data_IF_187002761661
#
_entry.id   IF_187002761661
#
_cell.length_a   1.000
_cell.length_b   1.000
_cell.length_c   1.000
_cell.angle_alpha   90.00
_cell.angle_beta   90.00
_cell.angle_gamma   90.00
#
_symmetry.space_group_name_H-M   'P 1'
#
loop_
_entity.id
_entity.type
_entity.pdbx_description
1 polymer ?
#
# COMPACT_ATOMS: atom_id res chain seq x y z
N UNK A 1 -39.88 33.42 48.68
CA UNK A 1 -38.30 33.54 48.80
C UNK A 1 -36.94 32.79 49.62
N UNK A 2 -35.78 32.20 49.62
CA UNK A 2 -34.89 32.47 47.88
C UNK A 2 -34.45 31.35 47.89
N UNK A 3 -34.20 31.24 46.34
CA UNK A 3 -33.54 29.97 45.48
C UNK A 3 -31.69 30.96 45.66
N UNK A 4 -31.24 29.65 45.97
CA UNK A 4 -29.45 30.00 45.62
C UNK A 4 -28.98 28.99 44.60
N UNK A 5 -28.26 29.91 43.76
CA UNK A 5 -27.28 29.36 42.81
C UNK A 5 -26.85 27.96 42.43
N UNK A 6 -26.86 27.08 41.53
CA UNK A 6 -25.83 25.96 41.00
C UNK A 6 -24.83 26.47 40.24
N UNK A 7 -23.71 26.71 40.47
CA UNK A 7 -22.58 27.48 40.02
C UNK A 7 -22.08 26.38 39.49
N UNK A 8 -21.87 26.00 37.86
CA UNK A 8 -21.18 25.07 37.00
C UNK A 8 -19.50 25.69 37.04
N UNK A 9 -18.35 24.72 36.81
CA UNK A 9 -17.06 24.95 36.58
C UNK A 9 -16.68 23.66 35.88
N UNK A 10 -15.94 23.54 35.07
CA UNK A 10 -15.46 22.38 34.06
C UNK A 10 -14.95 21.16 34.40
N UNK A 11 -14.98 20.48 33.59
CA UNK A 11 -14.46 18.98 33.30
C UNK A 11 -13.58 19.29 32.27
N UNK A 12 -12.36 19.62 33.22
CA UNK A 12 -10.30 19.06 32.55
C UNK A 12 -10.78 17.67 31.90
N UNK A 13 -10.30 17.26 30.61
CA UNK A 13 -10.07 16.03 30.37
C UNK A 13 -8.62 16.01 30.12
N UNK A 14 -7.87 15.00 31.26
CA UNK A 14 -6.34 14.99 31.14
C UNK A 14 -6.28 13.87 31.19
N UNK A 15 -5.63 13.33 29.83
CA UNK A 15 -4.41 12.76 29.14
C UNK A 15 -4.41 11.05 29.56
N UNK A 16 -4.96 10.41 28.49
CA UNK A 16 -4.81 8.90 28.39
C UNK A 16 -3.40 8.13 29.45
N UNK A 17 -3.82 6.85 30.18
CA UNK A 17 -3.39 6.18 30.55
C UNK A 17 -3.89 5.01 29.98
N UNK A 18 -2.99 4.22 29.78
CA UNK A 18 -3.18 2.84 29.01
C UNK A 18 -2.72 1.72 30.04
N UNK A 19 -3.80 0.56 29.82
CA UNK A 19 -3.70 -0.37 31.00
C UNK A 19 -3.39 -1.69 29.92
N UNK A 20 -2.74 -2.28 30.17
CA UNK A 20 -2.87 -4.03 28.85
C UNK A 20 -3.76 -4.75 29.97
N UNK A 21 -4.52 -4.86 29.28
CA UNK A 21 -5.01 -6.42 29.19
C UNK A 21 -6.54 -6.87 29.20
N UNK A 22 -6.96 -6.80 28.22
CA UNK A 22 -8.19 -7.52 27.93
C UNK A 22 -8.41 -7.87 26.30
N UNK A 23 -8.66 -9.36 26.11
CA UNK A 23 -8.69 -9.82 24.88
C UNK A 23 -10.45 -8.86 24.03
N UNK A 24 -10.23 -8.28 23.51
CA UNK A 24 -11.26 -8.18 22.49
C UNK A 24 -11.02 -7.89 20.83
N UNK A 25 -11.85 -7.78 20.03
CA UNK A 25 -11.62 -8.00 18.55
C UNK A 25 -10.72 -7.44 17.69
N UNK A 26 -10.08 -7.83 16.53
CA UNK A 26 -8.62 -7.71 15.64
C UNK A 26 -9.62 -6.12 14.81
N UNK A 27 -10.61 -5.70 15.09
CA UNK A 27 -10.67 -4.49 14.47
C UNK A 27 -10.04 -2.83 15.28
N UNK A 28 -9.95 -3.47 16.47
CA UNK A 28 -8.91 -2.30 17.52
C UNK A 28 -7.62 -1.57 17.23
N UNK A 29 -6.79 -2.87 16.04
CA UNK A 29 -5.48 -3.02 16.89
C UNK A 29 -4.99 -1.05 15.41
N UNK A 30 -6.38 -1.29 14.94
CA UNK A 30 -5.71 -0.19 13.63
C UNK A 30 -6.16 0.85 13.84
N UNK A 31 -5.71 1.86 14.83
CA UNK A 31 -6.61 3.42 15.00
C UNK A 31 -7.14 3.73 14.23
N UNK A 32 -8.97 3.73 14.02
CA UNK A 32 -9.65 4.46 13.04
C UNK A 32 -9.97 5.90 13.76
N UNK A 33 -8.67 6.50 13.79
CA UNK A 33 -8.39 7.99 14.37
C UNK A 33 -9.19 8.57 13.01
N UNK A 34 -9.67 9.46 12.20
CA UNK A 34 -9.42 10.24 11.05
C UNK A 34 -9.30 11.11 10.91
N UNK A 35 -7.78 11.40 11.53
CA UNK A 35 -7.23 13.12 11.75
C UNK A 35 -6.44 12.96 10.11
N UNK A 36 -7.44 13.98 9.23
CA UNK A 36 -7.34 13.90 8.25
C UNK A 36 -6.00 13.74 6.94
N UNK A 37 -5.59 13.15 5.89
CA UNK A 37 -4.61 12.27 5.36
C UNK A 37 -4.56 13.83 4.64
N UNK A 38 -4.17 15.12 5.05
CA UNK A 38 -3.13 16.01 4.29
C UNK A 38 -2.41 16.82 5.09
N UNK A 39 -2.16 16.14 6.06
CA UNK A 39 -0.66 16.30 7.34
C UNK A 39 0.11 15.18 6.57
N UNK A 40 1.52 15.65 6.59
CA UNK A 40 2.78 15.09 6.23
C UNK A 40 2.74 13.32 7.22
N UNK A 41 2.63 11.90 6.67
CA UNK A 41 2.56 11.14 7.54
C UNK A 41 4.26 10.58 7.16
N UNK A 42 4.39 10.14 8.46
CA UNK A 42 5.74 9.60 8.53
C UNK A 42 5.24 8.40 8.09
N UNK A 43 6.64 7.43 6.90
CA UNK A 43 6.30 6.40 6.67
C UNK A 43 6.60 5.07 7.84
N UNK A 44 7.20 5.49 9.02
CA UNK A 44 7.79 4.79 10.12
C UNK A 44 6.86 4.43 10.98
N UNK A 45 5.10 5.33 10.71
CA UNK A 45 4.18 4.98 11.27
C UNK A 45 3.50 3.49 10.31
N UNK A 46 3.93 2.82 9.70
CA UNK A 46 3.94 1.78 9.08
C UNK A 46 4.45 0.66 9.07
N UNK A 47 5.35 1.09 9.62
CA UNK A 47 6.62 -0.45 10.53
C UNK A 47 5.85 -1.45 11.38
N UNK A 48 4.82 -1.16 12.30
CA UNK A 48 4.22 -2.08 12.62
C UNK A 48 3.45 -3.02 12.08
N UNK A 49 2.83 -2.61 10.50
CA UNK A 49 1.81 -3.09 9.88
C UNK A 49 3.32 -3.99 8.92
N UNK A 50 3.68 -3.78 8.40
CA UNK A 50 4.95 -4.07 7.90
C UNK A 50 5.37 -5.64 8.70
N UNK A 51 5.85 -5.17 9.57
CA UNK A 51 6.38 -6.32 10.89
C UNK A 51 4.85 -7.48 10.99
N UNK A 52 4.03 -7.04 11.22
CA UNK A 52 2.69 -8.08 11.42
C UNK A 52 2.40 -9.01 9.54
N UNK A 53 2.64 -8.29 8.57
CA UNK A 53 2.77 -8.91 7.54
C UNK A 53 3.90 -9.69 7.45
N UNK A 54 4.99 -9.37 7.82
CA UNK A 54 6.18 -10.77 7.88
C UNK A 54 5.65 -11.57 8.77
N UNK A 55 5.77 -11.54 9.98
CA UNK A 55 5.25 -12.54 10.92
C UNK A 55 4.07 -13.15 10.22
N UNK A 56 2.96 -13.00 9.63
CA UNK A 56 1.86 -13.32 9.13
C UNK A 56 2.05 -14.64 7.80
N UNK A 57 3.43 -13.98 7.02
CA UNK A 57 4.09 -14.94 6.18
C UNK A 57 4.73 -15.73 7.23
N UNK A 58 5.46 -15.57 7.71
CA UNK A 58 6.79 -16.72 8.50
C UNK A 58 5.42 -17.47 9.19
N UNK A 59 4.07 -17.83 9.62
CA UNK A 59 3.52 -18.35 10.25
C UNK A 59 2.77 -19.20 8.72
N UNK A 60 1.93 -18.36 7.79
CA UNK A 60 1.58 -19.49 6.48
C UNK A 60 2.98 -20.64 6.07
N UNK A 61 4.54 -19.94 6.21
CA UNK A 61 5.07 -20.70 5.67
C UNK A 61 5.27 -21.76 7.02
N UNK A 62 5.39 -22.09 8.13
CA UNK A 62 4.84 -22.99 8.91
C UNK A 62 4.09 -23.72 8.87
N UNK A 63 2.94 -23.33 8.91
CA UNK A 63 1.98 -24.34 8.99
C UNK A 63 1.68 -25.08 7.33
N UNK A 64 1.77 -24.31 6.39
CA UNK A 64 2.36 -25.15 5.30
C UNK A 64 3.59 -26.34 5.31
N UNK A 65 4.44 -25.62 6.05
CA UNK A 65 5.66 -26.96 5.94
C UNK A 65 5.06 -27.95 6.59
N UNK A 66 4.53 -27.54 7.83
CA UNK A 66 3.85 -28.48 8.57
C UNK A 66 3.27 -29.62 8.08
N UNK A 67 2.26 -29.07 7.28
CA UNK A 67 0.86 -29.66 6.59
C UNK A 67 1.67 -30.47 5.64
N UNK A 68 2.99 -30.32 4.95
CA UNK A 68 3.84 -30.94 3.75
C UNK A 68 2.44 -30.43 2.39
N UNK A 69 2.66 -28.88 2.60
CA UNK A 69 1.64 -28.56 1.38
C UNK A 69 2.63 -27.62 0.36
N UNK A 70 3.34 -27.66 -0.72
CA UNK A 70 4.00 -26.73 -1.51
C UNK A 70 3.26 -25.16 -1.17
N UNK A 71 3.98 -24.55 -1.16
CA UNK A 71 4.24 -23.07 -1.18
C UNK A 71 4.57 -22.04 -2.31
N UNK A 72 3.86 -21.65 -3.12
CA UNK A 72 4.29 -20.21 -3.71
C UNK A 72 3.69 -18.98 -3.06
N UNK A 73 4.87 -18.02 -2.90
CA UNK A 73 4.17 -16.61 -2.72
C UNK A 73 4.45 -15.84 -4.05
N UNK A 74 3.44 -15.18 -3.93
CA UNK A 74 2.87 -14.52 -5.24
C UNK A 74 3.29 -12.71 -4.48
N UNK A 75 3.77 -11.92 -5.75
CA UNK A 75 3.73 -10.25 -5.21
C UNK A 75 2.52 -9.88 -5.87
N UNK A 76 2.42 -8.94 -5.41
CA UNK A 76 0.97 -8.17 -5.89
C UNK A 76 1.37 -6.78 -7.02
N UNK A 77 -0.02 -6.85 -7.75
CA UNK A 77 0.45 -5.72 -8.97
C UNK A 77 -0.73 -4.31 -8.23
N UNK A 78 -0.07 -2.95 -8.78
CA UNK A 78 -1.26 -1.67 -8.24
C UNK A 78 -1.26 -0.79 -9.18
N UNK A 79 -2.34 -0.13 -9.66
CA UNK A 79 -2.82 0.90 -10.86
C UNK A 79 -2.46 2.01 -10.16
N UNK A 80 -0.97 2.46 -11.16
CA UNK A 80 -0.45 4.07 -11.13
C UNK A 80 -1.74 4.77 -11.75
N UNK A 81 -2.94 5.04 -12.01
CA UNK A 81 -3.62 5.53 -12.33
C UNK A 81 -4.56 6.02 -11.56
N UNK A 82 -4.90 5.77 -10.41
CA UNK A 82 -5.52 6.42 -9.05
C UNK A 82 -4.92 6.25 -7.67
N UNK A 83 -5.03 7.95 -7.73
CA UNK A 83 -4.48 8.44 -6.30
C UNK A 83 -4.39 7.34 -4.98
N UNK A 84 -3.52 7.92 -4.08
CA UNK A 84 -3.50 7.24 -2.87
C UNK A 84 -5.11 7.57 -2.25
N UNK A 85 -5.43 6.50 -1.24
CA UNK A 85 -7.07 6.59 -0.80
C UNK A 85 -7.30 8.09 -0.11
N UNK A 86 -8.73 8.41 -0.44
CA UNK A 86 -8.81 9.59 -0.16
C UNK A 86 -10.39 9.16 0.67
N UNK A 87 -10.70 10.36 1.61
CA UNK A 87 -11.81 11.01 1.68
C UNK A 87 -11.95 12.05 0.79
N UNK A 88 -11.57 12.19 0.17
CA UNK A 88 -11.89 13.58 -0.77
C UNK A 88 -12.06 13.34 -2.16
N UNK A 89 -13.18 13.90 -2.71
CA UNK A 89 -13.64 13.49 -3.85
C UNK A 89 -12.42 13.25 -5.19
N UNK A 90 -12.48 12.95 -6.07
CA UNK A 90 -11.46 12.85 -7.12
C UNK A 90 -11.48 13.83 -7.78
N UNK A 91 -12.04 15.39 -8.12
CA UNK A 91 -12.79 16.04 -8.53
C UNK A 91 -11.87 17.48 -7.77
N UNK A 92 -11.92 17.34 -6.14
CA UNK A 92 -10.92 17.94 -5.96
C UNK A 92 -9.67 18.00 -5.15
N UNK A 93 -9.24 16.41 -5.94
CA UNK A 93 -7.97 16.06 -6.40
C UNK A 93 -7.81 16.57 -6.46
N UNK A 94 -7.81 16.55 -8.63
CA UNK A 94 -7.35 16.92 -9.65
C UNK A 94 -7.10 18.64 -9.44
N UNK A 95 -7.97 19.66 -9.01
CA UNK A 95 -8.41 20.74 -8.93
C UNK A 95 -6.93 20.99 -7.93
N UNK A 96 -6.86 20.56 -6.69
CA UNK A 96 -5.75 20.90 -5.77
C UNK A 96 -4.38 20.67 -6.33
N UNK A 97 -4.24 19.53 -6.75
CA UNK A 97 -2.89 19.18 -7.61
C UNK A 97 -2.72 19.78 -8.83
N UNK A 98 -3.65 20.86 -9.66
CA UNK A 98 -2.88 21.24 -10.58
C UNK A 98 -3.03 22.60 -9.87
N UNK A 99 -3.47 23.29 -8.94
CA UNK A 99 -3.45 24.12 -8.77
C UNK A 99 -1.73 24.41 -7.40
N UNK A 100 -1.60 23.36 -6.79
CA UNK A 100 -0.44 23.06 -6.02
C UNK A 100 1.19 22.67 -7.06
N UNK A 101 0.52 22.16 -8.51
CA UNK A 101 1.69 22.20 -9.18
C UNK A 101 1.83 23.89 -9.68
N UNK A 102 0.37 24.49 -10.40
CA UNK A 102 0.84 25.57 -10.86
C UNK A 102 1.29 26.74 -10.15
N UNK A 103 1.16 26.77 -8.80
CA UNK A 103 1.56 27.90 -7.28
C UNK A 103 2.52 27.33 -7.11
N UNK A 104 3.24 26.20 -6.43
CA UNK A 104 4.17 25.82 -5.85
C UNK A 104 5.35 25.14 -6.88
N UNK A 105 5.29 25.40 -7.93
CA UNK A 105 6.42 24.35 -9.08
C UNK A 105 7.78 25.05 -8.62
N UNK A 106 7.72 25.94 -7.88
CA UNK A 106 9.38 25.99 -7.13
C UNK A 106 9.58 25.83 -5.42
N UNK A 107 8.57 25.82 -4.58
CA UNK A 107 8.65 26.19 -2.98
C UNK A 107 7.74 24.61 -2.09
N UNK A 108 7.36 23.31 -2.79
CA UNK A 108 6.94 22.40 -1.91
C UNK A 108 8.24 21.89 -1.64
N UNK A 109 8.37 20.92 -0.43
CA UNK A 109 9.77 20.61 0.11
C UNK A 109 9.15 18.83 -0.58
N UNK A 110 10.31 18.18 -0.99
CA UNK A 110 9.94 16.79 -1.92
C UNK A 110 9.94 15.51 -0.35
N UNK A 111 10.24 16.57 1.16
CA UNK A 111 10.25 15.67 2.08
C UNK A 111 8.72 15.81 2.70
N UNK A 112 8.13 16.41 2.13
CA UNK A 112 6.69 16.65 2.45
C UNK A 112 5.94 15.66 3.10
N UNK A 113 6.19 14.65 2.75
CA UNK A 113 5.54 13.49 3.48
C UNK A 113 3.74 13.56 3.09
N UNK A 114 3.50 14.28 2.39
CA UNK A 114 1.85 14.39 1.91
C UNK A 114 1.90 12.95 0.40
N UNK A 115 1.08 12.47 0.88
CA UNK A 115 1.02 11.61 -0.46
C UNK A 115 0.23 11.91 -1.59
N UNK A 116 -0.59 12.80 -1.29
CA UNK A 116 -1.58 13.62 -2.58
C UNK A 116 -0.68 14.43 -3.55
N UNK A 117 0.30 15.26 -2.60
CA UNK A 117 0.93 16.32 -3.18
C UNK A 117 2.11 15.26 -4.11
N UNK A 118 3.21 14.30 -3.46
CA UNK A 118 3.70 13.40 -4.49
C UNK A 118 2.92 12.86 -5.34
N UNK A 119 1.81 12.41 -5.10
CA UNK A 119 1.25 11.27 -6.92
C UNK A 119 0.96 12.85 -7.87
N UNK A 120 0.29 13.41 -7.36
CA UNK A 120 0.36 14.96 -7.86
C UNK A 120 1.50 14.99 -8.70
N UNK A 121 2.49 15.49 -8.34
CA UNK A 121 4.06 15.39 -8.81
C UNK A 121 4.25 14.61 -10.07
N UNK A 122 4.20 13.31 -9.37
CA UNK A 122 4.37 12.28 -10.65
C UNK A 122 3.74 12.23 -12.06
N UNK A 123 2.77 12.85 -11.66
CA UNK A 123 1.28 12.64 -12.76
C UNK A 123 2.24 14.00 -13.79
N UNK A 124 2.89 14.79 -13.23
CA UNK A 124 3.63 16.01 -14.04
C UNK A 124 5.03 15.31 -15.40
N UNK A 125 5.69 14.85 -14.77
CA UNK A 125 6.19 13.87 -15.51
C UNK A 125 6.20 12.90 -16.70
N UNK A 126 5.07 12.26 -15.33
CA UNK A 126 4.36 11.19 -16.59
C UNK A 126 3.50 12.13 -17.70
N UNK A 127 3.04 12.80 -17.81
CA UNK A 127 2.41 13.40 -18.91
C UNK A 127 3.39 14.01 -19.81
N UNK A 128 4.71 14.36 -19.16
CA UNK A 128 5.85 14.83 -20.24
C UNK A 128 6.61 13.56 -20.63
N UNK A 129 6.36 12.41 -20.30
CA UNK A 129 6.69 10.85 -20.82
C UNK A 129 8.28 10.98 -19.81
N UNK A 130 8.75 11.16 -18.61
CA UNK A 130 9.35 11.22 -18.03
C UNK A 130 8.51 9.96 -17.25
N UNK A 131 8.70 9.21 -17.51
CA UNK A 131 8.61 8.06 -16.83
C UNK A 131 9.16 7.03 -15.53
N UNK A 132 10.62 7.59 -15.42
CA UNK A 132 11.41 7.51 -13.99
C UNK A 132 10.65 8.05 -13.12
N UNK A 133 11.21 9.67 -13.47
CA UNK A 133 10.43 10.66 -12.14
C UNK A 133 9.24 10.16 -11.82
N UNK A 134 8.15 10.16 -13.10
CA UNK A 134 7.07 9.74 -12.47
C UNK A 134 6.50 8.46 -11.74
N UNK A 135 7.50 7.89 -11.82
CA UNK A 135 7.41 6.64 -10.92
C UNK A 135 8.31 6.59 -9.68
N UNK A 136 8.69 6.85 -9.51
CA UNK A 136 9.59 7.41 -8.22
C UNK A 136 9.04 7.79 -7.43
N UNK A 137 7.61 9.44 -7.85
CA UNK A 137 7.29 10.51 -7.16
C UNK A 137 5.57 9.68 -6.73
N UNK A 138 4.92 8.70 -7.69
CA UNK A 138 3.81 8.11 -7.48
C UNK A 138 4.11 6.95 -6.25
N UNK A 139 5.53 5.96 -6.26
CA UNK A 139 5.87 4.99 -5.35
C UNK A 139 6.01 5.56 -4.16
N UNK A 140 6.75 6.56 -4.11
CA UNK A 140 6.80 7.53 -2.33
C UNK A 140 4.93 7.83 -2.20
N UNK A 141 4.32 8.50 -3.33
CA UNK A 141 2.80 8.81 -2.55
C UNK A 141 2.16 7.56 -2.19
N UNK A 142 2.55 6.18 -2.36
CA UNK A 142 1.57 5.29 -2.30
C UNK A 142 2.73 4.73 -0.30
N UNK A 143 3.32 5.03 -0.59
CA UNK A 143 4.74 4.50 0.98
C UNK A 143 3.51 5.79 1.95
N UNK A 144 3.75 6.65 1.81
CA UNK A 144 2.74 7.86 2.89
C UNK A 144 1.38 7.82 2.42
N UNK A 145 0.61 6.80 2.01
CA UNK A 145 -0.83 6.55 1.92
C UNK A 145 -0.97 6.06 3.25
N UNK A 146 -1.95 6.78 4.11
CA UNK A 146 -1.69 6.37 5.49
C UNK A 146 -2.89 5.53 5.60
N UNK A 147 -3.72 4.71 3.88
CA UNK A 147 -5.03 4.32 4.48
C UNK A 147 -4.90 3.03 3.29
N UNK A 148 -3.68 2.70 3.29
CA UNK A 148 -3.52 2.05 1.68
C UNK A 148 -4.49 0.94 1.64
N UNK A 149 -5.46 0.72 0.76
CA UNK A 149 -6.44 -0.02 0.38
C UNK A 149 -5.68 -1.05 -1.25
N UNK A 150 -4.38 -0.99 -1.35
CA UNK A 150 -3.46 -1.39 -2.29
C UNK A 150 -2.23 -1.79 -1.86
N UNK A 151 -1.74 -2.43 -2.56
CA UNK A 151 -0.39 -2.67 -2.00
C UNK A 151 0.75 -1.23 -2.52
N UNK A 152 1.85 -1.49 -2.15
CA UNK A 152 3.25 -0.84 -2.37
C UNK A 152 3.68 -1.68 -2.18
N UNK A 153 5.17 -0.81 -2.67
CA UNK A 153 6.78 -1.29 -3.28
C UNK A 153 7.23 -2.12 -2.23
N UNK A 154 7.24 -1.83 -1.01
CA UNK A 154 7.32 -2.46 0.60
C UNK A 154 6.91 -3.67 0.85
N UNK A 155 5.22 -3.65 0.66
CA UNK A 155 4.91 -5.30 0.22
C UNK A 155 5.84 -6.71 -0.44
N UNK A 156 6.02 -5.61 -1.85
CA UNK A 156 6.06 -6.58 -2.61
C UNK A 156 7.78 -6.63 -2.47
N UNK A 157 8.87 -6.03 -1.75
CA UNK A 157 9.80 -5.98 -1.07
C UNK A 157 9.77 -6.85 -0.01
N UNK A 158 8.72 -7.63 1.19
CA UNK A 158 8.59 -7.97 2.15
C UNK A 158 8.71 -9.65 1.34
N UNK A 159 7.60 -9.48 0.33
CA UNK A 159 7.33 -10.73 -0.34
C UNK A 159 8.39 -11.43 -0.96
N UNK A 160 9.16 -10.83 -2.01
CA UNK A 160 10.96 -11.26 -2.62
C UNK A 160 11.97 -11.88 -1.32
N UNK A 161 12.01 -11.12 -0.13
CA UNK A 161 12.75 -11.07 1.00
C UNK A 161 12.46 -12.75 1.51
N UNK A 162 11.12 -12.92 2.14
CA UNK A 162 10.63 -13.95 2.65
C UNK A 162 10.62 -15.05 1.49
N UNK A 163 10.51 -14.65 0.45
CA UNK A 163 10.71 -16.00 -0.23
C UNK A 163 12.30 -16.59 -0.62
N UNK A 164 13.04 -15.60 -0.31
CA UNK A 164 14.52 -15.87 -0.12
C UNK A 164 14.72 -16.44 0.97
N UNK A 165 14.68 -15.97 1.76
CA UNK A 165 14.74 -16.87 3.15
C UNK A 165 14.20 -17.99 3.69
N UNK A 166 12.71 -18.35 2.91
CA UNK A 166 12.70 -19.71 3.16
C UNK A 166 12.90 -20.76 1.66
N UNK A 167 13.20 -20.07 0.70
CA UNK A 167 13.65 -20.95 -0.51
C UNK A 167 12.47 -21.22 -1.33
N UNK A 168 11.33 -20.46 -1.11
CA UNK A 168 9.98 -20.57 -1.73
C UNK A 168 10.21 -20.08 -3.57
N UNK A 169 9.15 -20.71 -4.53
CA UNK A 169 9.11 -19.81 -6.05
C UNK A 169 8.37 -18.81 -5.36
N UNK A 170 8.71 -17.80 -6.51
CA UNK A 170 7.83 -16.39 -6.07
C UNK A 170 7.29 -16.62 -7.86
N UNK A 171 5.70 -16.26 -7.78
CA UNK A 171 5.10 -15.66 -9.11
C UNK A 171 5.30 -14.15 -8.51
N UNK A 172 5.55 -13.48 -9.32
CA UNK A 172 6.36 -12.43 -9.76
C UNK A 172 5.25 -11.39 -10.50
N UNK A 173 3.57 -11.53 -10.47
CA UNK A 173 2.47 -10.80 -10.68
C UNK A 173 3.00 -9.37 -10.94
N UNK A 174 2.96 -8.48 -10.11
CA UNK A 174 3.51 -7.66 -9.84
C UNK A 174 4.59 -6.57 -11.36
N UNK A 175 5.98 -7.66 -11.02
CA UNK A 175 6.40 -7.23 -12.86
C UNK A 175 5.68 -7.86 -13.78
N UNK A 176 4.91 -8.94 -14.01
CA UNK A 176 4.52 -9.62 -15.07
C UNK A 176 3.17 -8.67 -15.25
N UNK A 177 2.54 -8.00 -14.59
CA UNK A 177 1.25 -7.08 -14.95
C UNK A 177 2.14 -5.85 -15.64
N UNK A 178 3.22 -4.88 -14.76
CA UNK A 178 4.09 -4.21 -15.04
C UNK A 178 4.55 -4.24 -16.64
N UNK A 179 5.68 -5.35 -16.95
CA UNK A 179 6.22 -5.71 -18.19
C UNK A 179 4.56 -5.74 -19.49
N UNK A 180 3.68 -5.70 -19.01
CA UNK A 180 2.59 -5.66 -20.17
C UNK A 180 2.08 -3.69 -20.36
N UNK A 181 2.30 -3.22 -19.31
CA UNK A 181 1.69 -1.90 -19.24
C UNK A 181 3.13 -0.96 -20.29
N UNK A 182 2.35 -0.06 -20.99
CA UNK A 182 3.02 1.44 -21.28
C UNK A 182 3.80 2.14 -20.16
N UNK A 183 4.83 2.15 -20.43
CA UNK A 183 6.13 2.78 -18.97
C UNK A 183 6.32 1.87 -18.13
N UNK A 184 5.93 0.52 -18.09
CA UNK A 184 5.79 -0.25 -17.07
C UNK A 184 4.77 -0.21 -15.97
N UNK A 185 4.07 1.04 -15.78
CA UNK A 185 2.91 1.93 -15.06
C UNK A 185 1.64 1.42 -15.24
N UNK A 186 1.05 0.25 -14.87
CA UNK A 186 -0.08 0.11 -15.09
C UNK A 186 -1.17 0.32 -14.18
N UNK A 187 -1.90 1.13 -15.55
CA UNK A 187 -3.58 1.29 -14.99
C UNK A 187 -4.31 0.55 -15.52
N UNK A 188 -5.43 1.71 -15.73
CA UNK A 188 -7.13 1.53 -16.35
C UNK A 188 -7.09 -0.23 -17.37
N UNK A 189 -6.12 -0.05 -18.25
CA UNK A 189 -6.07 -1.20 -19.12
C UNK A 189 -5.65 -2.23 -18.71
N UNK A 190 -4.99 -2.11 -17.72
CA UNK A 190 -5.09 -3.78 -16.47
C UNK A 190 -5.72 -3.99 -15.44
N UNK A 191 -6.36 -2.98 -14.75
CA UNK A 191 -7.32 -2.62 -13.41
C UNK A 191 -8.61 -2.36 -14.09
N UNK A 192 -9.32 -2.54 -12.98
CA UNK A 192 -11.09 -2.05 -13.14
C UNK A 192 -11.18 -0.58 -12.01
N UNK A 193 -9.88 -0.57 -10.70
CA UNK A 193 -10.15 0.25 -9.93
C UNK A 193 -8.31 0.26 -9.39
N UNK A 194 -8.52 0.68 -8.47
CA UNK A 194 -7.09 1.08 -7.33
C UNK A 194 -6.10 -0.21 -7.09
N UNK A 195 -6.92 -1.22 -6.71
CA UNK A 195 -5.92 -2.56 -6.80
C UNK A 195 -6.39 -3.67 -7.31
N UNK A 196 -8.01 -3.92 -7.92
CA UNK A 196 -8.62 -5.18 -8.64
C UNK A 196 -7.98 -5.03 -10.11
N UNK A 197 -7.79 -6.42 -10.24
CA UNK A 197 -6.89 -6.42 -12.10
C UNK A 197 -8.34 -6.64 -12.91
N UNK A 198 -8.62 -5.76 -13.65
CA UNK A 198 -9.62 -6.31 -14.95
C UNK A 198 -9.17 -7.78 -15.59
N UNK A 199 -10.13 -8.40 -16.21
CA UNK A 199 -10.15 -9.58 -17.20
C UNK A 199 -8.88 -9.86 -17.29
N UNK A 200 -7.99 -8.38 -18.34
CA UNK A 200 -6.87 -8.79 -19.10
C UNK A 200 -5.87 -8.69 -17.99
N UNK A 201 -5.64 -8.20 -16.47
CA UNK A 201 -5.15 -8.46 -16.12
C UNK A 201 -4.94 -9.63 -15.15
N UNK A 202 -6.48 -10.36 -15.08
CA UNK A 202 -6.47 -11.34 -14.00
C UNK A 202 -5.74 -12.60 -15.12
N UNK A 203 -5.71 -12.52 -16.28
CA UNK A 203 -5.03 -13.46 -17.21
C UNK A 203 -3.69 -13.42 -17.32
N UNK A 204 -3.21 -12.53 -16.78
CA UNK A 204 -1.46 -12.17 -16.49
C UNK A 204 -1.09 -12.85 -14.79
N UNK A 205 -1.84 -12.75 -13.94
CA UNK A 205 -2.08 -13.41 -12.96
C UNK A 205 -2.25 -14.87 -12.98
N UNK A 206 -2.98 -15.11 -13.67
CA UNK A 206 -3.25 -16.78 -13.74
C UNK A 206 -2.04 -17.60 -14.07
N UNK A 207 -1.71 -16.75 -15.62
CA UNK A 207 -0.47 -17.50 -16.06
C UNK A 207 0.78 -17.47 -15.31
N UNK A 208 0.84 -16.54 -14.66
CA UNK A 208 2.40 -16.03 -13.75
C UNK A 208 1.94 -17.03 -12.38
N UNK A 209 0.97 -17.49 -12.27
CA UNK A 209 1.09 -18.22 -11.04
C UNK A 209 1.08 -19.82 -11.23
N UNK A 210 0.14 -20.22 -12.87
CA UNK A 210 0.31 -21.65 -13.74
C UNK A 210 1.72 -22.04 -13.82
N UNK A 211 2.20 -20.93 -14.56
CA UNK A 211 3.44 -21.11 -14.68
C UNK A 211 4.79 -21.67 -13.60
N UNK A 212 4.29 -21.06 -12.12
CA UNK A 212 5.27 -21.43 -10.73
C UNK A 212 5.02 -23.08 -10.59
N UNK A 213 3.33 -22.84 -10.38
CA UNK A 213 2.79 -24.25 -10.02
C UNK A 213 3.46 -25.43 -10.91
N UNK A 214 3.37 -25.31 -12.19
CA UNK A 214 3.79 -26.58 -13.59
C UNK A 214 5.44 -26.86 -13.01
N UNK A 215 6.22 -25.73 -12.55
CA UNK A 215 7.22 -25.37 -12.58
C UNK A 215 7.82 -26.69 -11.00
N UNK A 216 7.02 -25.97 -10.25
CA UNK A 216 7.40 -26.72 -8.74
C UNK A 216 6.69 -28.21 -9.03
N UNK A 217 6.00 -28.53 -9.91
CA UNK A 217 5.06 -30.21 -10.02
C UNK A 217 6.51 -30.47 -10.47
N UNK A 218 6.74 -30.05 -11.72
CA UNK A 218 7.58 -30.57 -12.55
C UNK A 218 9.01 -30.33 -12.21
N UNK A 219 9.98 -30.60 -11.12
CA UNK A 219 11.39 -30.32 -10.91
C UNK A 219 12.70 -30.63 -12.21
N UNK A 220 12.86 -29.72 -13.01
CA UNK A 220 13.78 -30.51 -13.86
C UNK A 220 14.92 -31.08 -12.95
N UNK A 221 15.59 -31.99 -13.37
CA UNK A 221 16.60 -32.48 -12.22
C UNK A 221 17.88 -32.10 -13.12
N UNK A 222 18.12 -31.52 -11.27
CA UNK A 222 19.01 -30.64 -11.65
C UNK A 222 20.57 -32.06 -11.99
N UNK A 223 21.09 -31.22 -13.26
CA UNK A 223 22.72 -32.12 -13.40
C UNK A 223 23.58 -32.25 -12.43
N UNK A 224 24.02 -33.19 -11.83
CA UNK A 224 25.32 -32.72 -10.82
C UNK A 224 26.21 -32.71 -12.00
#
# INVERSE_FOLDING_TARGET
MRFEAISSRPHGFDSCSWRPNAVSSSADRYGTGSKGCAAPYDTAEKEPFYDAYRENLESIVALTRAARVPLILGTLAYSYEHPPHRALTYDAYERAAELSARVLGERLDADSGNAFLLYAWGRHPRAAGDLAEARRFIDEAFLHDREPRRADPRINRIVREMAGRYELPVADVGSAVAATAAGRMPGNELFDEHCHLNTRGNEILIRTFAERIVNAANPTPRRR
#
